data_IF_437396181678
#
_entry.id   IF_437396181678
#
_cell.length_a   1.000
_cell.length_b   1.000
_cell.length_c   1.000
_cell.angle_alpha   90.00
_cell.angle_beta   90.00
_cell.angle_gamma   90.00
#
_symmetry.space_group_name_H-M   'P 1'
#
loop_
_entity.id
_entity.type
_entity.pdbx_description
1 polymer ?
#
# COMPACT_ATOMS: atom_id res chain seq x y z
N UNK A 1 24.42 -39.07 46.67
CA UNK A 1 24.53 -37.45 46.24
C UNK A 1 24.49 -37.23 44.68
N UNK A 2 25.60 -37.65 43.99
CA UNK A 2 26.28 -36.81 42.45
C UNK A 2 25.10 -37.09 41.90
N UNK A 3 24.01 -38.57 41.69
CA UNK A 3 23.21 -39.11 41.16
C UNK A 3 22.26 -37.75 41.04
N UNK A 4 21.74 -37.47 42.14
CA UNK A 4 20.76 -36.57 41.96
C UNK A 4 20.96 -35.11 41.64
N UNK A 5 22.29 -34.59 41.59
CA UNK A 5 22.38 -33.46 41.00
C UNK A 5 23.01 -34.01 39.41
N UNK A 6 22.89 -34.76 39.08
CA UNK A 6 23.21 -35.14 37.52
C UNK A 6 21.69 -35.33 36.85
N UNK A 7 20.54 -35.79 38.08
CA UNK A 7 19.60 -35.77 37.41
C UNK A 7 18.69 -34.70 37.37
N UNK A 8 19.25 -33.74 38.03
CA UNK A 8 18.64 -32.21 38.55
C UNK A 8 19.48 -31.29 37.36
N UNK A 9 20.62 -31.59 36.62
CA UNK A 9 21.12 -30.58 35.73
C UNK A 9 20.20 -31.23 34.58
N UNK A 10 19.94 -32.83 34.44
CA UNK A 10 19.78 -33.07 33.11
C UNK A 10 17.90 -32.85 32.81
N UNK A 11 17.39 -32.71 34.18
CA UNK A 11 15.96 -31.92 33.96
C UNK A 11 15.89 -30.07 33.53
N UNK A 12 16.68 -29.61 34.14
CA UNK A 12 16.83 -28.40 34.21
C UNK A 12 17.61 -27.95 32.69
N UNK A 13 18.31 -29.02 31.85
CA UNK A 13 18.54 -28.53 30.41
C UNK A 13 17.53 -29.05 29.94
N UNK A 14 16.79 -30.05 30.05
CA UNK A 14 15.58 -30.30 29.04
C UNK A 14 14.55 -29.17 28.75
N UNK A 15 14.30 -29.18 30.52
CA UNK A 15 13.63 -27.65 30.74
C UNK A 15 14.03 -26.67 29.65
N UNK A 16 15.22 -26.49 29.95
CA UNK A 16 15.82 -25.12 28.97
C UNK A 16 15.99 -25.36 27.60
N UNK A 17 15.99 -26.54 26.92
CA UNK A 17 16.01 -26.75 25.44
C UNK A 17 14.25 -26.55 25.18
N UNK A 18 13.22 -27.17 26.17
CA UNK A 18 12.26 -26.72 25.59
C UNK A 18 11.55 -25.34 25.30
N UNK A 19 11.73 -24.55 26.41
CA UNK A 19 11.88 -23.47 26.97
C UNK A 19 12.16 -22.31 25.54
N UNK A 20 13.26 -23.01 24.87
CA UNK A 20 14.08 -22.73 23.84
C UNK A 20 13.45 -22.49 22.52
N UNK A 21 13.11 -24.38 22.12
CA UNK A 21 12.17 -24.39 21.34
C UNK A 21 10.86 -23.59 20.98
N UNK A 22 10.12 -23.55 22.06
CA UNK A 22 8.83 -22.77 21.66
C UNK A 22 9.29 -21.06 21.21
N UNK A 23 10.07 -20.68 22.12
CA UNK A 23 10.83 -19.44 21.96
C UNK A 23 10.75 -18.86 19.71
N UNK A 24 11.86 -19.96 20.15
CA UNK A 24 12.45 -19.73 18.43
C UNK A 24 11.46 -20.42 17.26
N UNK A 25 9.87 -21.05 17.78
CA UNK A 25 9.15 -21.61 16.99
C UNK A 25 8.19 -20.07 16.77
N UNK A 26 7.82 -19.34 17.83
CA UNK A 26 7.54 -18.25 17.95
C UNK A 26 7.91 -17.23 16.78
N UNK A 27 9.22 -16.97 16.91
CA UNK A 27 10.10 -15.79 16.26
C UNK A 27 10.03 -16.77 14.93
N UNK A 28 9.94 -17.58 14.57
CA UNK A 28 9.69 -18.31 13.04
C UNK A 28 8.42 -17.52 12.69
N UNK A 29 7.53 -18.38 13.35
CA UNK A 29 6.33 -18.05 12.70
C UNK A 29 5.73 -16.02 12.64
N UNK A 30 6.67 -15.05 14.10
CA UNK A 30 6.01 -13.70 13.38
C UNK A 30 7.06 -13.16 12.20
N UNK A 31 7.96 -13.57 12.05
CA UNK A 31 8.84 -13.19 10.86
C UNK A 31 8.07 -13.68 9.85
N UNK A 32 7.58 -15.08 9.57
CA UNK A 32 7.03 -15.49 8.58
C UNK A 32 5.75 -14.92 7.78
N UNK A 33 4.79 -14.05 9.75
CA UNK A 33 3.52 -13.37 9.21
C UNK A 33 4.13 -11.96 8.41
N UNK A 34 4.98 -11.68 9.35
CA UNK A 34 5.71 -10.14 8.89
C UNK A 34 6.27 -9.96 7.68
N UNK A 35 6.88 -11.31 6.65
CA UNK A 35 7.06 -11.28 5.45
C UNK A 35 6.39 -11.40 4.44
N UNK A 36 5.28 -12.25 5.15
CA UNK A 36 3.79 -11.76 4.41
C UNK A 36 2.92 -10.84 4.01
N UNK A 37 2.92 -10.27 5.30
CA UNK A 37 2.31 -8.64 5.35
C UNK A 37 3.45 -7.68 4.31
N UNK A 38 4.81 -7.87 4.17
CA UNK A 38 5.84 -7.02 3.71
C UNK A 38 5.25 -7.49 2.12
N UNK A 39 5.18 -8.50 1.74
CA UNK A 39 4.41 -8.72 0.34
C UNK A 39 3.41 -8.70 -0.38
N UNK A 40 2.76 -8.63 0.83
CA UNK A 40 1.08 -8.14 0.47
C UNK A 40 1.02 -6.39 0.42
N UNK A 41 1.85 -5.66 0.94
CA UNK A 41 1.89 -4.27 1.13
C UNK A 41 2.75 -4.04 0.04
N UNK A 42 4.39 -4.28 -0.71
CA UNK A 42 4.22 -4.41 -2.09
C UNK A 42 3.84 -4.14 -3.21
N UNK A 43 2.80 -5.67 -3.40
CA UNK A 43 2.10 -6.13 -4.52
C UNK A 43 0.75 -4.96 -4.23
N UNK A 44 0.33 -4.50 -3.41
CA UNK A 44 -0.60 -3.39 -3.53
C UNK A 44 -0.38 -2.22 -3.77
N UNK A 45 0.99 -1.73 -3.33
CA UNK A 45 2.00 -0.25 -3.61
C UNK A 45 2.23 -0.70 -5.05
N UNK A 46 2.42 -2.33 -5.81
CA UNK A 46 3.00 -1.67 -7.13
C UNK A 46 1.41 -1.82 -8.26
N UNK A 47 0.34 -2.03 -7.42
CA UNK A 47 -0.56 -1.92 -8.30
C UNK A 47 -1.21 -0.37 -8.04
N UNK A 48 -1.24 0.11 -7.11
CA UNK A 48 -1.82 1.49 -6.46
C UNK A 48 -1.13 2.32 -7.47
N UNK A 49 0.76 2.15 -8.23
CA UNK A 49 1.26 3.20 -8.79
C UNK A 49 1.54 2.68 -10.36
N UNK A 50 1.02 1.22 -10.24
CA UNK A 50 0.03 1.24 -11.87
C UNK A 50 -1.24 2.23 -12.21
N UNK A 51 -2.25 1.77 -11.43
CA UNK A 51 -3.38 2.82 -10.91
C UNK A 51 -2.88 4.36 -11.42
N UNK A 52 -2.01 4.86 -10.86
CA UNK A 52 -1.91 6.26 -10.56
C UNK A 52 -1.32 6.79 -11.74
N UNK A 53 -0.11 5.36 -12.36
CA UNK A 53 0.39 5.69 -13.89
C UNK A 53 -0.83 5.67 -14.93
N UNK A 54 -1.69 4.71 -14.84
CA UNK A 54 -2.91 5.15 -15.96
C UNK A 54 -3.62 5.94 -15.94
N UNK A 55 -3.77 7.17 -14.91
CA UNK A 55 -4.32 8.36 -15.20
C UNK A 55 -3.51 9.50 -15.26
N UNK A 56 -2.15 9.55 -15.73
CA UNK A 56 -1.26 10.05 -16.87
C UNK A 56 -1.32 9.35 -18.23
N UNK A 57 -1.83 8.17 -18.68
CA UNK A 57 -2.23 8.05 -20.07
C UNK A 57 -3.74 8.80 -20.64
N UNK A 58 -3.70 9.51 -21.59
CA UNK A 58 -4.49 10.32 -21.92
C UNK A 58 -6.00 9.32 -22.30
N UNK A 59 -6.32 9.18 -22.07
CA UNK A 59 -7.90 8.35 -21.68
C UNK A 59 -8.47 9.74 -21.84
N UNK A 60 -9.34 9.58 -22.64
CA UNK A 60 -10.21 10.61 -23.29
C UNK A 60 -11.46 10.86 -22.16
N UNK A 61 -11.42 11.33 -21.28
CA UNK A 61 -12.18 11.24 -19.79
C UNK A 61 -12.61 12.43 -19.54
N UNK A 62 -14.03 12.66 -20.04
CA UNK A 62 -14.80 13.06 -19.42
C UNK A 62 -15.61 13.44 -17.89
N UNK A 63 -14.08 13.70 -17.39
CA UNK A 63 -14.13 13.30 -16.23
C UNK A 63 -15.22 14.55 -14.82
N UNK A 64 -15.97 14.49 -15.18
CA UNK A 64 -17.22 15.26 -14.77
C UNK A 64 -17.77 14.96 -13.38
N UNK A 65 -17.85 13.18 -13.34
CA UNK A 65 -18.29 12.22 -12.18
C UNK A 65 -18.36 11.27 -12.75
N UNK A 66 -16.59 10.72 -12.96
CA UNK A 66 -16.64 9.18 -13.01
C UNK A 66 -15.57 8.73 -12.11
N UNK A 67 -16.52 7.47 -10.57
CA UNK A 67 -15.80 6.70 -9.93
C UNK A 67 -15.53 5.34 -11.07
N UNK A 68 -14.13 5.82 -11.34
CA UNK A 68 -13.61 4.38 -11.99
C UNK A 68 -12.83 3.74 -11.63
N UNK A 69 -13.51 2.32 -11.68
CA UNK A 69 -13.31 0.91 -11.10
C UNK A 69 -12.31 0.42 -12.02
N UNK A 70 -11.13 0.68 -11.73
CA UNK A 70 -10.19 -0.08 -12.60
C UNK A 70 -9.84 -1.29 -11.88
N UNK A 71 -10.63 -2.83 -12.34
CA UNK A 71 -9.69 -3.40 -12.29
C UNK A 71 -8.36 -3.69 -13.50
N UNK A 72 -7.29 -3.45 -12.84
CA UNK A 72 -5.85 -3.64 -13.41
C UNK A 72 -5.52 -5.10 -12.91
N UNK A 73 -5.47 -6.22 -13.91
CA UNK A 73 -4.95 -7.14 -13.92
C UNK A 73 -3.56 -6.67 -13.96
N UNK A 74 -2.42 -7.17 -12.97
CA UNK A 74 -1.55 -7.20 -12.75
C UNK A 74 -1.38 -9.08 -13.51
N UNK A 75 -0.58 -8.99 -14.22
CA UNK A 75 0.13 -10.11 -15.22
C UNK A 75 0.61 -11.26 -13.65
N UNK A 76 -0.01 -12.37 -13.34
CA UNK A 76 0.35 -12.90 -12.25
C UNK A 76 -0.21 -12.32 -10.95
N UNK A 77 -0.94 -12.26 -10.54
CA UNK A 77 -2.49 -12.06 -9.58
C UNK A 77 -3.65 -12.13 -9.48
N UNK A 78 -4.51 -11.91 -8.57
CA UNK A 78 -5.89 -12.05 -7.91
C UNK A 78 -6.14 -10.51 -8.58
N UNK A 79 -6.93 -10.36 -9.24
CA UNK A 79 -7.08 -8.92 -9.93
C UNK A 79 -7.64 -7.71 -8.28
N UNK A 80 -6.73 -7.29 -7.99
CA UNK A 80 -6.82 -5.77 -6.91
C UNK A 80 -7.47 -4.60 -7.88
N UNK A 81 -8.71 -4.77 -6.75
CA UNK A 81 -9.72 -3.35 -7.17
C UNK A 81 -9.21 -2.27 -7.32
N UNK A 82 -8.55 -1.55 -8.57
CA UNK A 82 -8.48 0.38 -7.86
C UNK A 82 -9.56 1.00 -7.82
N UNK A 83 -9.96 1.84 -7.20
CA UNK A 83 -10.82 2.96 -7.36
C UNK A 83 -10.26 4.38 -7.13
N UNK A 84 -10.82 4.78 -8.66
CA UNK A 84 -10.56 6.68 -8.47
C UNK A 84 -11.71 7.12 -8.28
N UNK A 85 -11.52 8.28 -7.52
CA UNK A 85 -12.54 9.01 -7.40
C UNK A 85 -12.09 10.61 -7.48
N UNK A 86 -12.69 11.54 -8.57
CA UNK A 86 -12.07 12.49 -8.73
C UNK A 86 -12.71 13.74 -8.01
N UNK A 87 -12.29 14.67 -7.29
CA UNK A 87 -12.48 15.28 -6.00
C UNK A 87 -12.85 16.51 -6.72
N UNK A 88 -12.32 16.98 -7.43
CA UNK A 88 -12.29 18.56 -8.18
C UNK A 88 -11.44 18.76 -8.94
N UNK A 89 -11.20 19.78 -9.10
CA UNK A 89 -10.24 21.12 -9.69
C UNK A 89 -9.48 21.71 -8.41
N UNK A 90 -8.15 21.65 -8.80
CA UNK A 90 -7.16 22.38 -7.95
C UNK A 90 -7.31 23.71 -8.47
N UNK A 91 -8.18 24.98 -7.25
CA UNK A 91 -8.07 26.57 -7.92
C UNK A 91 -6.28 26.80 -7.79
N UNK A 92 -6.19 27.98 -8.82
CA UNK A 92 -4.81 28.49 -8.65
C UNK A 92 -4.57 29.50 -7.60
N UNK A 93 -3.74 29.39 -6.66
CA UNK A 93 -2.85 30.38 -5.82
C UNK A 93 -3.23 31.59 -6.28
N UNK A 94 -4.52 32.25 -5.21
CA UNK A 94 -4.72 34.10 -5.58
C UNK A 94 -2.99 34.65 -5.21
N UNK A 95 -3.27 35.10 -6.83
CA UNK A 95 -1.94 36.01 -6.82
C UNK A 95 -1.11 36.00 -8.03
N UNK A 96 -1.15 34.88 -8.74
CA UNK A 96 -0.51 34.80 -10.02
C UNK A 96 -1.56 35.52 -10.71
N UNK A 97 -1.19 36.50 -11.69
CA UNK A 97 -1.50 37.06 -13.08
C UNK A 97 -2.49 36.98 -13.55
N UNK A 98 -4.02 37.44 -13.66
CA UNK A 98 -4.75 37.54 -14.89
C UNK A 98 -3.81 36.83 -16.29
N UNK A 99 -4.12 36.13 -17.05
CA UNK A 99 -3.61 35.72 -18.50
C UNK A 99 -2.67 34.48 -18.28
N UNK A 100 -2.71 33.84 -17.81
CA UNK A 100 -2.43 32.34 -18.32
C UNK A 100 -3.10 31.17 -18.39
N UNK A 101 -3.83 30.61 -19.71
CA UNK A 101 -4.83 29.96 -19.47
C UNK A 101 -4.56 28.70 -18.15
N UNK A 102 -4.70 28.58 -17.09
CA UNK A 102 -4.35 27.95 -16.11
C UNK A 102 -4.99 26.71 -16.25
N UNK A 103 -5.05 25.62 -17.32
CA UNK A 103 -5.73 24.60 -17.45
C UNK A 103 -6.13 23.60 -16.19
N UNK A 104 -7.12 23.02 -15.75
CA UNK A 104 -7.30 22.79 -14.46
C UNK A 104 -6.28 21.55 -14.01
N UNK A 105 -5.76 21.30 -13.48
CA UNK A 105 -4.82 20.28 -12.00
C UNK A 105 -6.03 19.73 -11.28
N UNK A 106 -5.95 18.44 -11.43
CA UNK A 106 -7.68 17.64 -11.37
C UNK A 106 -6.98 16.88 -10.08
N UNK A 107 -7.41 17.11 -8.90
CA UNK A 107 -7.21 16.20 -7.80
C UNK A 107 -8.27 14.65 -7.84
N UNK A 108 -7.69 13.62 -7.72
CA UNK A 108 -7.83 12.68 -7.60
C UNK A 108 -7.66 11.49 -6.47
N UNK A 109 -8.21 10.98 -5.50
CA UNK A 109 -8.31 9.86 -4.24
C UNK A 109 -8.06 8.49 -5.45
N UNK A 110 -7.30 7.74 -4.88
CA UNK A 110 -6.97 6.48 -5.56
C UNK A 110 -7.21 5.61 -4.28
N UNK A 111 -7.86 4.64 -4.26
CA UNK A 111 -8.08 3.46 -3.19
C UNK A 111 -7.83 2.02 -3.92
N UNK A 112 -6.58 1.20 -3.27
CA UNK A 112 -6.28 -0.19 -3.84
C UNK A 112 -6.17 -0.68 -2.68
N UNK A 113 -6.76 -2.45 -3.28
CA UNK A 113 -5.69 -3.07 -2.24
C UNK A 113 -7.83 -4.29 -1.78
N UNK A 114 -7.26 -5.26 -0.95
CA UNK A 114 -8.11 -6.17 -0.47
C UNK A 114 -8.18 -6.43 0.98
N UNK A 115 -6.79 -7.22 1.11
CA UNK A 115 -6.27 -7.40 2.52
C UNK A 115 -5.35 -6.74 3.26
N UNK A 116 -4.45 -5.23 2.33
CA UNK A 116 -4.32 -4.73 2.82
C UNK A 116 -4.77 -3.05 1.98
N UNK A 117 -5.39 -2.49 2.08
CA UNK A 117 -6.06 -0.82 1.63
C UNK A 117 -4.81 0.26 1.32
N UNK A 118 -4.74 0.78 0.78
CA UNK A 118 -4.07 2.20 0.62
C UNK A 118 -5.20 3.17 -0.08
N UNK A 119 -4.56 4.33 0.29
CA UNK A 119 -5.40 5.65 0.03
C UNK A 119 -4.41 6.45 -0.48
N UNK A 120 -4.18 7.07 -1.81
CA UNK A 120 -3.36 7.67 -2.32
C UNK A 120 -4.27 8.90 -2.91
N UNK A 121 -3.61 10.34 -2.48
CA UNK A 121 -4.30 11.60 -3.15
C UNK A 121 -3.35 12.55 -3.98
N UNK A 122 -3.62 12.18 -5.12
CA UNK A 122 -3.10 12.38 -6.26
C UNK A 122 -3.46 14.30 -6.86
N UNK A 123 -2.37 14.84 -7.32
CA UNK A 123 -2.94 15.81 -8.56
C UNK A 123 -2.19 15.52 -9.79
N UNK A 124 -3.00 15.98 -10.63
CA UNK A 124 -2.70 15.08 -12.21
C UNK A 124 -2.50 16.35 -12.81
N UNK A 125 -1.84 16.73 -13.62
CA UNK A 125 -1.72 17.90 -14.53
C UNK A 125 -1.34 16.73 -15.61
N UNK A 126 -2.83 17.26 -16.57
CA UNK A 126 -2.86 16.27 -18.08
C UNK A 126 -2.05 16.53 -19.15
N UNK A 127 -1.90 17.95 -18.62
CA UNK A 127 -1.34 18.72 -19.83
C UNK A 127 0.35 18.64 -19.80
N UNK A 128 1.07 18.59 -18.57
CA UNK A 128 2.04 18.77 -18.34
C UNK A 128 2.98 17.39 -18.29
N UNK A 129 1.83 16.26 -18.25
CA UNK A 129 1.94 14.90 -18.21
C UNK A 129 2.46 14.80 -16.61
N UNK A 130 2.05 15.39 -16.15
CA UNK A 130 2.82 15.35 -14.24
C UNK A 130 2.06 15.12 -13.35
N UNK A 131 2.10 14.29 -12.94
CA UNK A 131 1.45 13.58 -11.59
C UNK A 131 2.43 13.81 -10.35
N UNK A 132 1.25 14.53 -9.14
CA UNK A 132 2.30 15.13 -7.86
C UNK A 132 1.21 14.12 -6.92
N UNK A 133 1.99 13.33 -6.18
CA UNK A 133 1.67 12.64 -4.91
C UNK A 133 1.64 13.51 -3.88
N UNK A 134 0.46 14.15 -3.17
CA UNK A 134 0.26 14.65 -2.19
C UNK A 134 0.32 14.35 -0.71
N UNK A 135 -0.42 12.88 -0.88
CA UNK A 135 -0.32 12.20 0.45
C UNK A 135 -0.48 10.60 -0.42
N UNK A 136 -0.23 9.83 0.96
CA UNK A 136 -0.15 8.16 0.42
C UNK A 136 -0.10 7.69 2.10
N UNK A 137 -0.95 6.81 2.37
CA UNK A 137 -1.47 5.89 3.57
C UNK A 137 -1.59 4.49 3.65
N UNK A 138 -1.61 3.72 4.01
CA UNK A 138 -1.96 2.39 4.54
C UNK A 138 -3.31 2.74 5.00
N UNK A 139 -4.10 1.93 5.42
CA UNK A 139 -5.26 1.82 6.00
C UNK A 139 -5.45 0.36 6.53
N UNK A 140 -5.78 1.03 7.95
CA UNK A 140 -5.74 -0.24 8.82
C UNK A 140 -7.02 -0.54 8.68
N UNK A 141 -8.03 -1.73 9.16
CA UNK A 141 -9.48 -1.43 9.76
C UNK A 141 -9.72 -1.94 10.83
#
# INVERSE_FOLDING_TARGET
MILLWVMSILMYLTWAITQLEQYLVLELKTIAVYQGHLEDFQKTERVLLACEQSLLEPVSLETSQLKITYSQSPAKGTPMPCMIEASGLVEPRKGSSKNVIQNPKRLYHVRVGDRIRMESTIVVDHLAGTLTRLNWQQLYD
#
